data_IF_060543956413
#
_entry.id   IF_060543956413
#
_cell.length_a   1.000
_cell.length_b   1.000
_cell.length_c   1.000
_cell.angle_alpha   90.00
_cell.angle_beta   90.00
_cell.angle_gamma   90.00
#
_symmetry.space_group_name_H-M   'P 1'
#
loop_
_entity.id
_entity.type
_entity.pdbx_description
1 polymer ?
#
# COMPACT_ATOMS: atom_id res chain seq x y z
N UNK A 1 -18.09 24.42 -22.13
CA UNK A 1 -18.51 22.66 -22.03
C UNK A 1 -17.73 22.28 -20.74
N UNK A 2 -17.49 22.56 -19.73
CA UNK A 2 -16.71 22.15 -18.53
C UNK A 2 -17.11 20.96 -17.61
N UNK A 3 -18.46 20.84 -17.44
CA UNK A 3 -19.04 20.17 -16.63
C UNK A 3 -19.11 18.96 -16.60
N UNK A 4 -18.56 18.35 -17.67
CA UNK A 4 -18.48 16.52 -17.39
C UNK A 4 -17.08 16.25 -16.84
N UNK A 5 -16.20 16.69 -16.40
CA UNK A 5 -15.01 16.44 -15.28
C UNK A 5 -15.41 16.44 -13.95
N UNK A 6 -16.59 17.03 -13.60
CA UNK A 6 -17.01 16.99 -12.48
C UNK A 6 -17.58 16.01 -11.52
N UNK A 7 -18.05 15.47 -12.22
CA UNK A 7 -19.46 14.09 -12.34
C UNK A 7 -18.48 13.18 -12.12
N UNK A 8 -17.63 13.12 -12.84
CA UNK A 8 -16.14 12.16 -12.84
C UNK A 8 -15.52 11.87 -11.32
N UNK A 9 -16.18 12.80 -10.66
CA UNK A 9 -15.06 12.68 -8.97
C UNK A 9 -16.23 12.31 -7.97
N UNK A 10 -17.64 12.44 -8.54
CA UNK A 10 -18.33 11.58 -7.50
C UNK A 10 -18.45 9.87 -7.81
N UNK A 11 -18.13 9.52 -8.44
CA UNK A 11 -18.48 8.08 -8.32
C UNK A 11 -16.59 7.10 -8.06
N UNK A 12 -16.21 8.00 -7.78
CA UNK A 12 -14.40 7.31 -7.19
C UNK A 12 -14.80 7.32 -5.97
N UNK A 13 -14.66 6.11 -5.15
CA UNK A 13 -15.17 5.54 -3.70
C UNK A 13 -13.69 5.32 -3.34
N UNK A 14 -13.36 5.23 -2.07
CA UNK A 14 -12.10 5.16 -1.42
C UNK A 14 -11.74 3.54 -1.53
N UNK A 15 -12.34 2.58 -1.82
CA UNK A 15 -11.92 1.52 -2.36
C UNK A 15 -11.52 1.52 -3.94
N UNK A 16 -11.87 2.13 -4.49
CA UNK A 16 -11.73 2.06 -5.71
C UNK A 16 -9.74 2.88 -5.87
N UNK A 17 -9.58 3.86 -4.90
CA UNK A 17 -8.41 3.98 -4.57
C UNK A 17 -7.53 3.01 -4.15
N UNK A 18 -7.95 2.44 -3.49
CA UNK A 18 -7.17 1.36 -2.77
C UNK A 18 -6.65 0.55 -3.90
N UNK A 19 -7.70 0.17 -4.56
CA UNK A 19 -7.72 -0.85 -5.68
C UNK A 19 -6.69 -0.35 -7.33
N UNK A 20 -6.92 1.04 -7.08
CA UNK A 20 -5.88 1.56 -7.63
C UNK A 20 -4.10 2.06 -7.16
N UNK A 21 -4.17 1.57 -6.17
CA UNK A 21 -2.54 1.87 -5.41
C UNK A 21 -2.77 3.55 -5.01
N UNK A 22 -3.90 4.21 -4.58
CA UNK A 22 -3.83 5.51 -4.77
C UNK A 22 -4.15 6.00 -3.12
N UNK A 23 -3.82 7.03 -2.13
CA UNK A 23 -3.79 7.08 -1.24
C UNK A 23 -4.86 8.45 -1.44
N UNK A 24 -5.56 9.12 -0.46
CA UNK A 24 -6.65 10.12 0.16
C UNK A 24 -5.50 11.06 0.82
N UNK A 25 -5.74 12.57 -0.25
CA UNK A 25 -5.26 13.73 0.23
C UNK A 25 -5.97 14.27 1.00
N UNK A 26 -6.49 14.54 2.48
CA UNK A 26 -7.21 15.41 3.08
C UNK A 26 -6.75 16.91 3.44
N UNK A 27 -7.41 17.95 2.32
CA UNK A 27 -7.06 19.27 2.62
C UNK A 27 -8.23 20.28 2.94
N UNK A 28 -7.57 21.07 4.32
CA UNK A 28 -8.52 22.32 4.93
C UNK A 28 -8.14 23.65 4.09
N UNK A 29 -9.29 24.06 3.47
CA UNK A 29 -9.17 25.24 2.58
C UNK A 29 -9.03 26.26 3.43
N UNK A 30 -9.98 26.19 5.00
CA UNK A 30 -9.65 27.65 5.89
C UNK A 30 -8.15 27.52 6.36
N UNK A 31 -7.45 26.23 6.60
CA UNK A 31 -5.94 26.44 7.37
C UNK A 31 -4.79 26.47 6.56
N UNK A 32 -5.11 25.96 4.73
CA UNK A 32 -4.09 25.56 4.32
C UNK A 32 -3.19 24.78 4.01
N UNK A 33 -3.41 23.55 4.54
CA UNK A 33 -2.84 22.17 5.42
C UNK A 33 -3.75 21.30 4.76
N UNK A 34 -2.93 20.05 4.85
CA UNK A 34 -2.93 18.89 3.68
C UNK A 34 -2.46 17.52 4.83
N UNK A 35 -3.26 16.38 4.76
CA UNK A 35 -2.71 15.42 5.68
C UNK A 35 -3.12 14.57 4.59
N UNK A 36 -1.83 13.49 4.42
CA UNK A 36 -2.13 11.89 3.01
C UNK A 36 -2.70 10.85 4.51
N UNK A 37 -3.48 10.71 4.38
CA UNK A 37 -4.64 9.35 4.59
C UNK A 37 -4.76 8.12 3.74
N UNK A 38 -4.06 6.92 4.26
CA UNK A 38 -4.19 5.51 3.54
C UNK A 38 -5.80 5.25 3.27
N UNK A 39 -5.61 4.91 1.94
CA UNK A 39 -7.23 4.64 1.08
C UNK A 39 -7.85 3.14 2.23
N UNK A 40 -6.65 2.49 2.85
CA UNK A 40 -6.96 1.14 3.52
C UNK A 40 -8.32 1.70 4.20
N UNK A 41 -8.26 2.97 4.67
CA UNK A 41 -9.48 3.62 5.36
C UNK A 41 -11.29 3.23 4.89
N UNK A 42 -11.41 2.46 3.89
CA UNK A 42 -12.64 2.45 3.25
C UNK A 42 -12.59 1.23 4.19
N UNK A 43 -11.97 0.03 4.92
CA UNK A 43 -12.11 -0.89 5.51
C UNK A 43 -13.49 -0.77 6.76
N UNK A 44 -12.47 0.72 7.53
CA UNK A 44 -13.48 1.03 8.38
C UNK A 44 -14.71 1.65 7.71
N UNK A 45 -14.53 2.50 6.76
CA UNK A 45 -15.97 2.78 6.55
C UNK A 45 -16.97 1.91 6.37
N UNK A 46 -16.78 0.46 5.35
CA UNK A 46 -17.54 -0.54 5.28
C UNK A 46 -18.24 -1.05 6.58
N UNK A 47 -16.97 -1.25 7.49
CA UNK A 47 -17.57 -1.78 8.69
C UNK A 47 -18.69 -1.17 9.53
N UNK A 48 -18.42 0.37 9.34
CA UNK A 48 -19.72 1.27 9.77
C UNK A 48 -20.29 1.72 9.42
N UNK A 49 -20.76 1.17 8.26
CA UNK A 49 -22.07 1.55 7.01
C UNK A 49 -22.01 3.02 6.33
N UNK A 50 -20.35 3.31 6.51
CA UNK A 50 -20.52 4.85 6.29
C UNK A 50 -20.13 4.83 4.66
N UNK A 51 -20.88 5.98 3.98
CA UNK A 51 -20.81 6.58 2.77
C UNK A 51 -19.37 6.44 2.48
N UNK A 52 -18.73 5.39 1.08
CA UNK A 52 -17.56 5.30 1.09
C UNK A 52 -17.15 6.30 -0.12
N UNK A 53 -18.07 7.11 -1.04
CA UNK A 53 -17.78 8.25 -1.51
C UNK A 53 -17.04 9.95 -1.03
N UNK A 54 -15.83 10.24 -1.60
CA UNK A 54 -14.96 11.10 -1.60
C UNK A 54 -15.56 12.11 -0.80
N UNK A 55 -16.71 12.53 -1.50
CA UNK A 55 -17.43 13.91 -1.15
C UNK A 55 -18.36 13.53 0.11
N UNK A 56 -18.89 12.56 0.39
CA UNK A 56 -19.76 12.06 1.70
C UNK A 56 -18.67 11.96 2.97
N UNK A 57 -17.42 11.06 2.59
CA UNK A 57 -16.13 11.09 3.04
C UNK A 57 -15.59 12.23 4.08
N UNK A 58 -15.46 13.04 3.03
CA UNK A 58 -14.90 14.35 3.90
C UNK A 58 -15.52 14.70 4.78
N UNK A 59 -16.96 14.73 5.01
CA UNK A 59 -17.12 15.03 6.69
C UNK A 59 -17.28 14.74 8.02
N UNK A 60 -16.11 12.99 7.83
CA UNK A 60 -15.28 12.75 9.01
C UNK A 60 -14.38 12.85 9.14
N UNK A 61 -13.76 13.67 8.00
CA UNK A 61 -12.35 14.09 8.42
C UNK A 61 -12.31 15.55 8.78
N UNK A 62 -11.47 15.49 9.70
CA UNK A 62 -11.02 17.32 10.73
C UNK A 62 -9.82 17.46 10.25
N UNK A 63 -9.90 18.72 10.37
CA UNK A 63 -8.63 19.64 10.43
C UNK A 63 -8.05 19.30 12.00
N UNK A 64 -6.83 19.08 11.45
CA UNK A 64 -6.01 19.12 13.24
C UNK A 64 -6.02 20.60 13.56
N UNK A 65 -6.16 21.29 13.13
CA UNK A 65 -6.01 22.42 13.54
C UNK A 65 -7.26 23.83 14.01
N UNK A 66 -7.96 23.74 12.92
CA UNK A 66 -9.33 24.02 13.16
C UNK A 66 -10.58 23.10 13.53
N UNK A 67 -10.13 21.78 13.45
CA UNK A 67 -11.05 21.20 14.25
C UNK A 67 -12.13 20.86 13.33
N UNK A 68 -12.32 21.83 12.47
CA UNK A 68 -13.63 21.75 11.53
C UNK A 68 -13.48 20.61 10.77
N UNK A 69 -14.66 20.28 9.77
CA UNK A 69 -15.00 19.31 8.56
C UNK A 69 -15.42 20.34 7.61
N UNK A 70 -15.93 21.54 7.92
CA UNK A 70 -16.66 21.75 6.78
C UNK A 70 -15.55 22.47 6.00
N UNK A 71 -14.29 22.73 6.08
CA UNK A 71 -13.33 23.22 5.19
C UNK A 71 -12.02 21.94 4.18
N UNK A 72 -13.17 20.65 4.49
CA UNK A 72 -11.72 19.63 4.68
C UNK A 72 -12.59 18.99 2.94
N UNK A 73 -11.27 18.68 1.94
CA UNK A 73 -11.80 18.21 0.60
C UNK A 73 -11.47 16.96 0.64
N UNK A 74 -11.68 15.49 0.39
CA UNK A 74 -10.49 14.46 -0.33
C UNK A 74 -10.34 14.82 -1.74
N UNK A 75 -9.13 14.51 -2.09
CA UNK A 75 -8.36 14.28 -3.31
C UNK A 75 -7.72 12.82 -3.95
N UNK A 76 -7.43 12.49 -4.54
CA UNK A 76 -6.48 11.54 -4.58
C UNK A 76 -5.44 11.83 -4.51
N UNK A 77 -4.68 11.38 -4.25
CA UNK A 77 -3.09 11.33 -4.52
C UNK A 77 -2.32 10.25 -4.94
N UNK A 78 -1.27 9.75 -5.61
CA UNK A 78 -0.69 9.17 -5.65
C UNK A 78 0.25 8.37 -4.26
N UNK A 79 0.65 7.60 -4.11
CA UNK A 79 0.90 6.33 -3.00
C UNK A 79 2.13 6.89 -2.71
N UNK A 80 2.97 7.47 -1.86
CA UNK A 80 4.39 6.89 -2.47
C UNK A 80 5.08 6.11 -2.06
N UNK A 81 6.23 5.33 -3.07
CA UNK A 81 6.88 4.59 -3.21
C UNK A 81 7.19 3.91 -1.93
N UNK A 82 6.75 2.86 -1.32
CA UNK A 82 7.59 1.88 -0.51
C UNK A 82 8.95 1.91 -0.04
N UNK A 83 9.29 2.94 1.48
CA UNK A 83 11.04 2.66 1.60
C UNK A 83 11.54 1.51 1.35
N UNK A 84 12.64 1.41 0.98
CA UNK A 84 13.63 0.26 0.51
C UNK A 84 13.25 -0.88 2.13
N UNK A 85 13.47 -0.58 3.09
CA UNK A 85 13.55 -1.54 3.90
C UNK A 85 12.28 -1.53 4.48
N UNK A 86 11.10 -1.46 3.87
CA UNK A 86 9.81 -1.98 4.14
C UNK A 86 9.66 -2.75 4.81
N UNK A 87 8.98 -3.73 5.70
CA UNK A 87 9.03 -5.05 5.78
C UNK A 87 8.49 -6.18 5.11
N UNK A 88 7.96 -5.57 4.00
CA UNK A 88 7.07 -6.24 3.25
C UNK A 88 8.17 -6.90 2.73
N UNK A 89 8.68 -5.63 1.85
CA UNK A 89 10.12 -5.88 0.60
C UNK A 89 11.38 -6.93 1.45
N UNK A 90 11.51 -6.80 2.69
CA UNK A 90 12.50 -7.51 3.26
C UNK A 90 12.02 -8.89 3.13
N UNK A 91 10.59 -9.27 3.75
CA UNK A 91 10.08 -10.84 3.50
C UNK A 91 10.14 -10.90 2.23
N UNK A 92 9.39 -10.31 0.85
CA UNK A 92 9.71 -10.82 -0.32
C UNK A 92 11.15 -10.68 -0.37
N UNK A 93 12.07 -10.52 -0.03
CA UNK A 93 13.38 -10.67 -0.56
C UNK A 93 14.02 -11.82 0.02
N UNK A 94 13.58 -11.88 1.74
CA UNK A 94 14.02 -12.86 2.16
C UNK A 94 13.49 -14.50 1.35
N UNK A 95 12.45 -14.06 0.78
CA UNK A 95 11.91 -16.46 0.22
C UNK A 95 12.56 -15.92 -1.07
N UNK A 96 12.47 -14.48 -1.70
CA UNK A 96 12.91 -14.78 -3.30
C UNK A 96 14.73 -15.19 -3.00
N UNK A 97 15.34 -14.96 -1.83
CA UNK A 97 17.06 -15.21 -1.62
C UNK A 97 17.13 -17.06 -0.86
N UNK A 98 15.52 -17.31 -0.21
CA UNK A 98 15.63 -18.52 0.48
C UNK A 98 15.41 -19.37 -1.29
N UNK A 99 14.85 -19.16 -1.73
CA UNK A 99 13.97 -20.02 -2.86
C UNK A 99 15.54 -19.98 -4.46
N UNK A 100 16.26 -18.96 -3.96
CA UNK A 100 17.37 -18.74 -5.31
C UNK A 100 18.88 -19.39 -4.56
N UNK A 101 19.05 -19.77 -3.33
CA UNK A 101 19.38 -20.40 -3.02
C UNK A 101 19.09 -22.24 -2.78
N UNK A 102 17.76 -22.39 -2.86
CA UNK A 102 17.53 -23.67 -3.14
C UNK A 102 17.36 -24.09 -4.55
N UNK A 103 17.09 -23.41 -5.43
CA UNK A 103 17.83 -23.96 -6.73
C UNK A 103 19.17 -23.79 -7.07
N UNK A 104 20.44 -23.27 -6.71
CA UNK A 104 21.25 -23.05 -6.17
C UNK A 104 22.15 -24.05 -6.13
N UNK A 105 21.42 -25.05 -5.23
CA UNK A 105 22.03 -26.20 -4.65
C UNK A 105 21.38 -27.99 -5.43
N UNK A 106 22.47 -27.78 -6.15
CA UNK A 106 22.94 -28.63 -7.65
C UNK A 106 22.70 -30.35 -6.92
N UNK A 107 21.90 -30.37 -6.93
CA UNK A 107 21.49 -32.46 -6.49
C UNK A 107 22.91 -33.18 -7.31
N UNK A 108 23.11 -33.02 -8.19
CA UNK A 108 24.73 -33.82 -8.74
C UNK A 108 25.73 -33.15 -7.79
N UNK A 109 25.77 -32.10 -7.70
CA UNK A 109 27.23 -31.29 -6.87
C UNK A 109 26.90 -31.70 -5.40
N UNK A 110 25.50 -32.18 -4.71
CA UNK A 110 25.96 -32.06 -3.25
C UNK A 110 26.40 -33.73 -3.49
N UNK A 111 25.53 -34.64 -4.12
CA UNK A 111 26.31 -36.17 -4.85
C UNK A 111 27.56 -36.60 -4.77
N UNK A 112 28.33 -35.40 -5.55
CA UNK A 112 29.95 -36.00 -6.04
C UNK A 112 30.61 -35.12 -4.24
N UNK A 113 30.51 -34.23 -3.91
CA UNK A 113 31.19 -33.87 -2.26
C UNK A 113 30.48 -35.37 -1.81
N UNK A 114 29.63 -35.69 -1.28
CA UNK A 114 29.26 -36.56 -0.51
C UNK A 114 29.86 -38.21 -1.12
N UNK A 115 30.43 -38.47 -2.44
CA UNK A 115 31.22 -39.35 -2.68
C UNK A 115 32.50 -39.30 -2.50
N UNK A 116 32.86 -37.76 -2.66
CA UNK A 116 34.40 -37.15 -2.49
C UNK A 116 34.81 -37.71 -0.81
N UNK A 117 33.85 -36.91 0.07
CA UNK A 117 33.95 -37.38 1.38
C UNK A 117 34.09 -38.91 2.05
N UNK A 118 33.00 -39.62 1.39
CA UNK A 118 32.84 -41.02 1.82
C UNK A 118 34.48 -41.98 1.23
N UNK A 119 35.46 -41.28 0.14
CA UNK A 119 36.57 -41.61 -0.50
C UNK A 119 37.67 -41.38 0.80
N UNK A 120 37.60 -40.09 0.87
CA UNK A 120 38.80 -39.65 2.22
C UNK A 120 38.25 -40.33 3.48
N UNK A 121 37.47 -40.60 3.91
CA UNK A 121 36.99 -41.41 5.12
C UNK A 121 37.64 -42.69 5.48
N UNK A 122 37.45 -43.78 4.19
CA UNK A 122 38.28 -44.46 3.81
C UNK A 122 39.72 -45.00 3.54
N UNK A 123 40.80 -43.74 3.59
CA UNK A 123 42.04 -43.74 3.60
C UNK A 123 42.44 -43.61 4.71
#
# INVERSE_FOLDING_TARGET
MFYARAMLRESVTLKDLDDRHQDVRAWCFACARGTVIDSIIWQRFAARGWPQDLASAAARFTCSACRSANHVALYPTRRPPAPPNAPSLLVERFFFDVRSLRKKRDPIAERAIARLVDQWRRR
#
